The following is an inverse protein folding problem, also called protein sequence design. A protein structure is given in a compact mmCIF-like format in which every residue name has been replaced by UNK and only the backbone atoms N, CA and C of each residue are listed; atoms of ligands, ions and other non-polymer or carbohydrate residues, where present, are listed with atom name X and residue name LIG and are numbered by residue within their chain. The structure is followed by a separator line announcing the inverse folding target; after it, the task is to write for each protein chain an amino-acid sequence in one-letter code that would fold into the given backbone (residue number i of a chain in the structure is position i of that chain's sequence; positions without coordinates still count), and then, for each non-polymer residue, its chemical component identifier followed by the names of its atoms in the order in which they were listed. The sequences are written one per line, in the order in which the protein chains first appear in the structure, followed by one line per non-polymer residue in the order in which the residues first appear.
data_IF_154972963672
#
_entry.id   IF_154972963672
#
_cell.length_a   1.000
_cell.length_b   1.000
_cell.length_c   1.000
_cell.angle_alpha   90.00
_cell.angle_beta   90.00
_cell.angle_gamma   90.00
#
_symmetry.space_group_name_H-M   'P 1'
#
loop_
_entity.id
_entity.type
_entity.pdbx_description
1 polymer ?
#
# COMPACT_ATOMS: atom_id res chain seq x y z
N UNK A 1 -59.25 -14.41 24.38
CA UNK A 1 -58.32 -15.51 23.43
C UNK A 1 -57.26 -15.06 23.29
N UNK A 2 -56.23 -15.64 23.89
CA UNK A 2 -55.49 -17.09 23.77
C UNK A 2 -54.89 -16.42 21.99
N UNK A 3 -53.89 -16.39 21.56
CA UNK A 3 -52.44 -17.54 21.38
C UNK A 3 -51.08 -17.26 21.40
N UNK A 4 -50.35 -17.92 22.34
CA UNK A 4 -49.02 -17.98 22.36
C UNK A 4 -48.24 -17.26 21.07
N UNK A 5 -47.39 -16.66 22.00
CA UNK A 5 -45.74 -15.98 21.74
C UNK A 5 -44.96 -17.39 22.42
N UNK A 6 -45.28 -18.51 22.17
CA UNK A 6 -44.26 -19.77 22.45
C UNK A 6 -43.05 -19.69 21.51
N UNK A 7 -42.12 -19.39 22.16
CA UNK A 7 -40.92 -20.21 21.45
C UNK A 7 -39.88 -20.11 20.08
N UNK A 8 -39.25 -19.36 19.62
CA UNK A 8 -37.82 -20.27 18.78
C UNK A 8 -36.37 -19.40 19.35
N UNK A 9 -36.45 -20.03 20.36
CA UNK A 9 -34.93 -19.97 20.74
C UNK A 9 -34.55 -20.99 19.87
N UNK A 10 -33.95 -20.60 18.82
CA UNK A 10 -33.18 -20.83 17.30
C UNK A 10 -31.95 -20.66 18.52
N UNK A 11 -31.15 -21.20 19.51
CA UNK A 11 -29.81 -21.89 19.59
C UNK A 11 -29.46 -22.88 18.74
N UNK A 12 -28.87 -22.28 17.22
CA UNK A 12 -28.14 -23.45 16.23
C UNK A 12 -26.86 -23.26 17.01
N UNK A 13 -26.91 -24.71 17.47
CA UNK A 13 -25.77 -25.90 18.09
C UNK A 13 -24.67 -25.42 16.41
N UNK A 14 -23.92 -25.09 16.96
CA UNK A 14 -22.59 -24.99 15.71
C UNK A 14 -22.50 -26.65 15.55
N UNK A 15 -22.38 -26.64 14.00
CA UNK A 15 -22.40 -27.57 13.08
C UNK A 15 -21.31 -28.90 13.86
N UNK A 16 -21.36 -29.89 13.96
CA UNK A 16 -20.25 -31.22 14.15
C UNK A 16 -19.47 -31.42 13.52
N UNK A 17 -18.06 -31.91 13.67
CA UNK A 17 -17.48 -32.03 12.88
C UNK A 17 -17.86 -33.13 11.57
N UNK A 18 -18.47 -33.83 11.58
CA UNK A 18 -19.12 -35.06 10.66
C UNK A 18 -19.97 -34.20 9.80
N UNK A 19 -20.96 -33.54 10.21
CA UNK A 19 -21.71 -32.36 9.56
C UNK A 19 -20.73 -31.63 8.65
N UNK A 20 -20.05 -31.13 8.86
CA UNK A 20 -18.97 -30.48 7.91
C UNK A 20 -18.19 -30.89 7.21
N UNK A 21 -18.04 -32.06 7.47
CA UNK A 21 -17.12 -33.54 6.40
C UNK A 21 -17.90 -33.64 5.47
N UNK A 22 -19.34 -33.32 5.68
CA UNK A 22 -20.34 -34.55 4.92
C UNK A 22 -21.12 -32.95 3.53
N UNK A 23 -20.54 -31.71 4.42
CA UNK A 23 -20.94 -30.46 3.65
C UNK A 23 -19.56 -30.42 2.38
N UNK A 24 -18.53 -30.64 3.09
CA UNK A 24 -17.28 -30.39 2.19
C UNK A 24 -17.42 -31.11 1.22
N UNK A 25 -17.57 -32.76 1.29
CA UNK A 25 -17.87 -33.76 0.20
C UNK A 25 -18.96 -33.45 -0.94
N UNK A 26 -19.90 -32.71 -0.53
CA UNK A 26 -21.05 -32.57 -1.33
C UNK A 26 -20.96 -31.23 -2.28
N UNK A 27 -19.63 -30.73 -1.58
CA UNK A 27 -19.53 -29.41 -2.37
C UNK A 27 -18.04 -29.67 -3.27
N UNK A 28 -19.23 -28.78 -4.94
CA UNK A 28 -18.33 -28.97 -6.29
C UNK A 28 -16.68 -29.08 -6.33
N UNK A 29 -15.87 -29.18 -7.02
CA UNK A 29 -14.42 -29.45 -7.18
C UNK A 29 -14.00 -27.81 -7.31
N UNK A 30 -14.45 -27.02 -7.45
CA UNK A 30 -13.80 -25.69 -7.87
C UNK A 30 -14.34 -24.85 -6.41
N UNK A 31 -14.96 -25.59 -5.74
CA UNK A 31 -14.99 -24.36 -4.25
C UNK A 31 -13.75 -24.11 -3.15
N UNK A 32 -13.03 -24.69 -3.37
CA UNK A 32 -11.84 -24.70 -2.93
C UNK A 32 -10.79 -23.43 -3.48
N UNK A 33 -11.17 -23.60 -4.81
CA UNK A 33 -10.51 -22.39 -5.54
C UNK A 33 -11.04 -21.34 -5.63
N UNK A 34 -12.36 -21.09 -5.40
CA UNK A 34 -13.45 -20.30 -5.73
C UNK A 34 -13.09 -19.36 -3.81
N UNK A 35 -12.79 -19.88 -2.80
CA UNK A 35 -12.93 -20.10 -1.64
C UNK A 35 -11.10 -19.52 -1.04
N UNK A 36 -10.32 -20.29 -2.09
CA UNK A 36 -8.99 -19.47 -1.89
C UNK A 36 -9.06 -18.02 -3.26
N UNK A 37 -9.50 -18.14 -4.07
CA UNK A 37 -9.98 -16.48 -4.92
C UNK A 37 -10.57 -15.74 -4.31
N UNK A 38 -11.56 -15.92 -2.81
CA UNK A 38 -12.01 -14.85 -2.27
C UNK A 38 -11.27 -14.72 -1.21
N UNK A 39 -10.76 -15.24 -0.76
CA UNK A 39 -9.30 -15.15 0.55
C UNK A 39 -8.12 -14.29 -0.15
N UNK A 40 -7.88 -14.50 -1.15
CA UNK A 40 -6.72 -13.47 -2.33
C UNK A 40 -7.66 -12.18 -2.39
N UNK A 41 -8.86 -12.19 -3.12
CA UNK A 41 -9.94 -11.01 -3.17
C UNK A 41 -9.63 -10.02 -2.04
N UNK A 42 -8.73 -9.07 -1.81
CA UNK A 42 -7.94 -7.42 -0.82
C UNK A 42 -9.42 -7.04 -0.50
N UNK A 43 -10.46 -6.86 -1.79
CA UNK A 43 -12.17 -6.11 -1.79
C UNK A 43 -12.81 -6.88 -0.72
N UNK A 44 -12.40 -7.89 -0.36
CA UNK A 44 -13.44 -8.82 0.68
C UNK A 44 -12.78 -9.12 1.82
N UNK A 45 -11.40 -8.77 2.38
CA UNK A 45 -11.11 -8.85 3.61
C UNK A 45 -11.04 -8.14 3.98
N UNK A 46 -11.86 -6.67 3.97
CA UNK A 46 -12.16 -5.08 4.53
C UNK A 46 -13.55 -5.92 4.99
N UNK A 47 -13.58 -5.92 6.56
CA UNK A 47 -14.80 -5.90 7.35
C UNK A 47 -15.04 -4.19 6.86
N UNK A 48 -15.75 -3.70 5.42
CA UNK A 48 -16.60 -2.15 5.49
C UNK A 48 -17.00 -1.98 6.87
N UNK A 49 -16.80 -1.16 7.51
CA UNK A 49 -17.24 -0.56 8.63
C UNK A 49 -18.12 -0.34 8.19
N UNK A 50 -19.46 0.01 9.17
CA UNK A 50 -21.07 0.00 8.84
C UNK A 50 -21.39 1.89 8.51
N UNK A 51 -20.12 1.94 9.60
CA UNK A 51 -19.79 3.62 9.66
C UNK A 51 -18.84 4.37 8.76
N UNK A 52 -18.34 3.47 7.68
CA UNK A 52 -17.66 3.97 6.76
C UNK A 52 -18.46 4.27 5.05
N UNK A 53 -19.36 3.45 5.43
CA UNK A 53 -20.37 2.91 4.21
C UNK A 53 -21.48 4.00 4.66
N UNK A 54 -22.22 4.44 5.69
CA UNK A 54 -23.16 5.93 6.04
C UNK A 54 -22.43 6.25 5.88
N UNK A 55 -20.90 6.64 6.18
CA UNK A 55 -20.39 8.05 5.94
C UNK A 55 -20.28 8.59 3.85
N UNK A 56 -20.31 7.49 3.31
CA UNK A 56 -19.82 7.76 2.24
C UNK A 56 -21.44 7.98 1.97
N UNK A 57 -22.49 7.25 1.98
CA UNK A 57 -23.51 7.49 1.67
C UNK A 57 -24.66 9.13 1.82
N UNK A 58 -23.68 9.31 3.35
CA UNK A 58 -23.98 10.76 3.65
C UNK A 58 -23.64 11.64 2.27
N UNK A 59 -22.25 11.71 2.41
CA UNK A 59 -21.42 12.51 1.74
C UNK A 59 -22.11 12.15 0.10
N UNK A 60 -22.95 11.66 -0.33
CA UNK A 60 -23.20 11.52 -1.91
C UNK A 60 -24.53 12.17 -1.48
N UNK A 61 -24.76 12.48 -0.66
CA UNK A 61 -26.57 12.62 -0.22
C UNK A 61 -26.20 14.32 -0.21
N UNK A 62 -25.43 14.53 0.61
CA UNK A 62 -24.94 16.20 0.91
C UNK A 62 -24.29 17.07 0.13
N UNK A 63 -23.31 16.31 -0.77
CA UNK A 63 -22.39 17.08 -1.37
C UNK A 63 -22.66 17.38 -2.53
N UNK A 64 -22.14 18.70 -2.79
CA UNK A 64 -22.51 19.20 -4.15
C UNK A 64 -21.38 18.67 -5.67
N UNK A 65 -22.45 18.53 -6.97
CA UNK A 65 -21.33 17.86 -7.73
C UNK A 65 -20.32 19.04 -8.30
N UNK A 66 -20.41 20.24 -8.14
CA UNK A 66 -19.16 21.40 -8.15
C UNK A 66 -17.89 20.83 -7.06
N UNK A 67 -18.42 20.89 -6.13
CA UNK A 67 -17.01 19.99 -4.90
C UNK A 67 -16.55 18.81 -5.49
N UNK A 68 -17.31 17.96 -6.21
CA UNK A 68 -16.95 16.48 -6.62
C UNK A 68 -16.00 16.67 -7.41
N UNK A 69 -16.29 17.38 -8.87
CA UNK A 69 -15.49 18.04 -9.55
C UNK A 69 -14.01 18.47 -9.58
N UNK A 70 -14.24 19.49 -8.78
CA UNK A 70 -13.19 20.03 -8.11
C UNK A 70 -12.49 19.31 -7.57
N UNK A 71 -12.67 18.57 -6.30
CA UNK A 71 -11.69 17.48 -5.46
C UNK A 71 -11.09 16.62 -6.93
N UNK A 72 -12.30 16.07 -8.03
CA UNK A 72 -11.42 15.61 -8.81
C UNK A 72 -10.71 16.07 -9.60
N UNK A 73 -10.17 17.50 -10.20
CA UNK A 73 -9.13 17.93 -11.22
C UNK A 73 -8.19 18.55 -9.69
N UNK A 74 -8.53 18.99 -9.22
CA UNK A 74 -7.36 19.66 -8.08
C UNK A 74 -6.54 18.35 -6.93
N UNK A 75 -7.21 17.31 -6.74
CA UNK A 75 -6.36 16.43 -6.17
C UNK A 75 -5.08 15.77 -7.20
N UNK A 76 -5.15 15.91 -8.44
CA UNK A 76 -4.21 15.25 -9.10
C UNK A 76 -3.13 16.05 -9.73
N UNK A 77 -3.87 17.41 -9.90
CA UNK A 77 -3.30 18.80 -10.11
C UNK A 77 -1.59 18.97 -9.44
N UNK A 78 -1.36 18.66 -8.00
CA UNK A 78 -0.14 18.93 -7.67
C UNK A 78 1.19 18.01 -7.92
N UNK A 79 0.32 16.84 -8.24
CA UNK A 79 1.48 15.84 -8.77
C UNK A 79 1.72 15.67 -10.18
N UNK A 80 0.83 16.41 -11.20
CA UNK A 80 1.12 16.96 -12.15
C UNK A 80 1.85 18.15 -12.65
N UNK A 81 2.07 19.05 -11.73
CA UNK A 81 2.50 20.39 -11.67
C UNK A 81 4.17 19.89 -11.40
N UNK A 82 4.19 19.25 -10.67
CA UNK A 82 5.54 17.98 -9.52
C UNK A 82 5.73 17.69 -11.75
N UNK A 83 5.30 16.81 -11.55
CA UNK A 83 5.61 16.08 -12.65
C UNK A 83 6.44 16.57 -14.17
N UNK A 84 5.53 17.96 -14.34
CA UNK A 84 6.02 18.93 -15.49
C UNK A 84 7.44 19.54 -15.33
N UNK A 85 7.18 20.01 -13.91
CA UNK A 85 8.15 20.61 -13.49
C UNK A 85 9.38 20.11 -13.61
N UNK A 86 9.51 18.72 -13.44
CA UNK A 86 10.70 17.30 -13.63
C UNK A 86 10.67 17.27 -14.88
N UNK A 87 9.97 17.44 -15.63
CA UNK A 87 10.20 17.00 -17.48
C UNK A 87 11.02 18.07 -18.03
N UNK A 88 10.98 19.44 -17.46
CA UNK A 88 11.20 20.56 -18.06
C UNK A 88 12.56 20.51 -17.73
N UNK A 89 13.77 19.82 -16.78
CA UNK A 89 14.73 19.59 -16.19
C UNK A 89 15.43 19.13 -17.58
N UNK A 90 16.53 19.82 -18.46
CA UNK A 90 17.55 19.54 -19.34
C UNK A 90 18.08 18.69 -19.34
N UNK A 91 18.20 17.20 -20.37
CA UNK A 91 19.00 15.91 -20.15
C UNK A 91 19.63 16.31 -21.57
N UNK A 92 21.19 15.31 -20.99
CA UNK A 92 21.91 15.15 -22.38
C UNK A 92 21.58 14.23 -23.05
N UNK A 93 22.40 13.96 -23.92
CA UNK A 93 22.28 12.92 -24.81
C UNK A 93 22.44 11.59 -23.97
N UNK A 94 21.98 10.21 -24.12
CA UNK A 94 21.54 9.14 -23.44
C UNK A 94 23.27 8.68 -23.80
N UNK A 95 23.89 8.77 -25.08
CA UNK A 95 24.90 8.06 -25.70
C UNK A 95 26.50 8.83 -24.58
N UNK A 96 26.44 9.98 -23.95
CA UNK A 96 27.26 10.45 -23.39
C UNK A 96 27.25 9.85 -22.06
N UNK A 97 26.73 9.01 -21.28
CA UNK A 97 27.13 8.09 -20.38
C UNK A 97 25.84 8.93 -19.06
N UNK A 98 26.10 7.57 -18.41
CA UNK A 98 25.45 8.24 -17.08
C UNK A 98 26.24 9.48 -16.59
N UNK A 99 27.35 9.48 -16.21
CA UNK A 99 28.12 10.78 -15.91
C UNK A 99 27.81 11.82 -16.50
N UNK A 100 27.49 12.00 -17.54
CA UNK A 100 27.22 13.50 -18.26
C UNK A 100 25.94 13.44 -17.60
N UNK A 101 25.24 12.56 -17.52
CA UNK A 101 23.35 12.60 -17.16
C UNK A 101 23.19 12.84 -15.79
N UNK A 102 24.13 13.77 -14.73
CA UNK A 102 23.92 13.85 -13.68
C UNK A 102 22.73 14.15 -13.19
N UNK A 103 21.82 14.78 -14.29
CA UNK A 103 20.47 15.84 -13.55
C UNK A 103 19.45 14.88 -14.18
N UNK A 104 19.86 13.93 -15.09
CA UNK A 104 18.66 12.56 -14.42
C UNK A 104 18.22 11.88 -13.22
N UNK A 105 19.37 11.67 -12.31
CA UNK A 105 19.87 10.97 -11.47
C UNK A 105 18.85 12.42 -10.50
N UNK A 106 19.26 13.49 -10.33
CA UNK A 106 18.58 14.37 -9.45
C UNK A 106 16.71 13.91 -9.66
N UNK A 107 16.55 14.15 -11.16
CA UNK A 107 14.80 13.83 -11.48
C UNK A 107 14.72 12.95 -11.15
N UNK A 108 15.23 11.35 -10.95
CA UNK A 108 14.61 10.33 -10.80
C UNK A 108 14.75 10.09 -9.16
N UNK A 109 16.27 10.59 -8.38
CA UNK A 109 15.55 10.72 -6.89
C UNK A 109 14.77 11.57 -6.67
N UNK A 110 14.10 12.58 -7.17
CA UNK A 110 13.26 13.57 -6.66
C UNK A 110 11.49 12.58 -6.88
N UNK A 111 11.67 12.22 -7.91
CA UNK A 111 10.15 11.41 -8.04
C UNK A 111 10.24 10.00 -7.11
N UNK A 112 11.39 9.33 -7.11
CA UNK A 112 11.70 8.32 -6.22
C UNK A 112 10.86 8.90 -5.02
N UNK A 113 11.77 9.94 -4.31
CA UNK A 113 11.65 10.47 -2.94
C UNK A 113 9.90 10.90 -2.42
N UNK A 114 9.38 11.33 -3.87
CA UNK A 114 8.18 11.93 -3.55
C UNK A 114 7.51 10.50 -3.31
N UNK A 115 7.45 9.40 -4.45
CA UNK A 115 7.10 8.35 -4.02
C UNK A 115 7.14 7.83 -2.66
N UNK A 116 8.19 7.51 -2.21
CA UNK A 116 8.40 7.18 -0.57
C UNK A 116 7.94 7.85 -0.04
N UNK A 117 7.35 9.31 0.19
CA UNK A 117 6.79 9.69 1.03
C UNK A 117 5.17 9.72 0.91
N UNK A 118 4.90 9.84 0.19
CA UNK A 118 3.45 9.50 -0.65
C UNK A 118 2.93 7.72 0.09
N UNK A 119 4.08 6.80 0.21
CA UNK A 119 4.10 5.27 0.31
C UNK A 119 3.82 5.45 2.02
N UNK A 120 5.09 5.74 2.78
CA UNK A 120 5.32 5.56 4.08
C UNK A 120 4.77 6.73 5.34
N UNK A 121 4.02 7.24 4.80
CA UNK A 121 2.85 8.57 5.24
C UNK A 121 1.81 7.56 5.32
N UNK A 122 1.09 6.70 4.79
CA UNK A 122 0.01 5.71 5.22
C UNK A 122 0.13 4.90 6.04
N UNK A 123 1.90 4.36 6.69
CA UNK A 123 1.91 4.03 7.73
C UNK A 123 0.98 3.83 9.05
N UNK A 124 0.46 5.76 9.29
CA UNK A 124 0.21 5.90 10.72
C UNK A 124 -1.77 5.19 10.31
N UNK A 125 -2.16 5.42 9.20
CA UNK A 125 -3.52 5.12 8.03
C UNK A 125 -3.47 3.21 8.80
N UNK A 126 -2.74 2.36 8.30
CA UNK A 126 -3.02 0.97 8.18
C UNK A 126 -2.34 0.54 9.46
N UNK A 127 -1.19 1.02 10.36
CA UNK A 127 -1.35 0.06 11.03
C UNK A 127 -1.17 1.37 12.33
N UNK A 128 -2.68 1.00 13.19
CA UNK A 128 -3.13 1.73 14.34
C UNK A 128 -2.59 1.89 15.70
N UNK A 129 -1.91 3.22 16.27
CA UNK A 129 -1.47 4.03 17.32
C UNK A 129 0.16 4.04 16.90
N UNK A 130 0.47 3.60 16.08
CA UNK A 130 2.14 4.02 15.89
C UNK A 130 2.36 4.94 15.62
N UNK A 131 2.04 5.94 15.16
CA UNK A 131 2.03 7.53 15.41
C UNK A 131 3.27 7.84 14.96
N UNK A 132 3.99 7.45 13.83
CA UNK A 132 5.37 7.91 13.19
C UNK A 132 4.89 9.73 12.81
N UNK A 133 6.13 10.24 13.66
CA UNK A 133 6.17 11.55 12.97
C UNK A 133 6.61 11.64 11.73
N UNK A 134 6.35 13.36 11.33
CA UNK A 134 6.79 13.51 10.40
C UNK A 134 8.05 13.33 9.85
N UNK A 135 9.18 14.09 10.61
CA UNK A 135 10.68 14.04 10.42
C UNK A 135 11.38 12.63 10.36
N UNK A 136 10.35 11.46 10.67
CA UNK A 136 11.04 10.41 10.63
C UNK A 136 10.61 9.74 9.39
N UNK A 137 8.91 9.88 8.75
CA UNK A 137 8.47 9.26 7.65
C UNK A 137 9.73 10.22 6.59
N UNK A 138 10.21 11.58 6.64
CA UNK A 138 11.43 11.95 6.20
C UNK A 138 12.41 11.42 5.50
N UNK A 139 12.78 11.39 6.92
CA UNK A 139 14.17 10.93 7.64
C UNK A 139 14.46 9.13 6.35
N UNK A 140 12.84 8.43 7.23
CA UNK A 140 12.76 7.32 5.73
C UNK A 140 12.90 7.18 4.64
N UNK A 141 11.60 8.63 4.22
CA UNK A 141 11.95 8.49 2.68
C UNK A 141 13.27 8.85 1.88
N UNK A 142 14.14 9.85 2.58
CA UNK A 142 15.02 9.95 2.16
C UNK A 142 16.06 8.75 1.90
N UNK A 143 16.32 8.47 3.12
CA UNK A 143 16.97 6.62 3.20
C UNK A 143 17.05 6.26 2.23
N UNK A 144 15.51 5.66 1.62
CA UNK A 144 15.02 4.54 0.69
C UNK A 144 15.58 5.41 -0.45
N UNK A 145 15.64 6.48 -1.23
CA UNK A 145 15.70 6.84 -2.31
C UNK A 145 17.50 6.92 -2.40
N UNK A 146 17.99 7.50 -1.20
CA UNK A 146 19.44 7.13 -1.36
C UNK A 146 20.09 5.60 -1.73
N UNK A 147 19.10 5.12 -1.45
CA UNK A 147 20.23 3.54 -1.15
C UNK A 147 19.47 2.95 -2.89
N UNK A 148 18.37 3.38 -3.09
CA UNK A 148 17.56 2.98 -4.26
C UNK A 148 18.57 3.84 -5.83
N UNK A 149 19.39 4.91 -5.53
CA UNK A 149 20.05 5.75 -6.18
C UNK A 149 21.92 4.94 -6.46
N UNK A 150 22.02 4.35 -5.31
CA UNK A 150 22.88 3.90 -5.21
C UNK A 150 23.24 2.46 -6.28
N UNK A 151 22.25 1.83 -6.14
CA UNK A 151 21.92 0.98 -6.87
C UNK A 151 21.87 1.18 -8.24
N UNK A 152 21.08 2.34 -8.93
CA UNK A 152 20.79 2.56 -9.91
C UNK A 152 22.24 3.09 -10.85
N UNK A 153 23.04 3.62 -9.88
CA UNK A 153 24.11 4.47 -10.20
C UNK A 153 25.27 3.33 -11.10
N UNK A 154 24.98 1.97 -9.09
CA UNK A 154 26.10 0.81 -10.14
C UNK A 154 25.57 0.34 -11.17
N UNK A 155 24.37 0.23 -11.17
CA UNK A 155 23.63 -0.63 -12.21
C UNK A 155 24.20 0.13 -13.61
N UNK A 156 24.21 1.55 -13.55
CA UNK A 156 24.48 2.09 -14.82
C UNK A 156 25.91 2.04 -14.96
N UNK A 157 26.67 2.06 -14.26
CA UNK A 157 28.29 1.87 -14.28
C UNK A 157 28.72 0.56 -14.92
N UNK A 158 27.86 -1.19 -14.61
CA UNK A 158 28.31 -2.16 -14.97
C UNK A 158 27.88 -2.47 -16.30
N UNK A 159 26.12 -1.79 -16.29
CA UNK A 159 25.28 -2.65 -17.28
C UNK A 159 25.22 -1.50 -18.60
N UNK A 160 25.07 -0.58 -18.43
CA UNK A 160 25.36 0.65 -19.26
C UNK A 160 24.35 1.75 -19.68
N UNK A 161 24.05 3.22 -19.35
CA UNK A 161 23.03 3.77 -19.73
C UNK A 161 22.20 3.97 -20.78
N UNK A 162 21.04 4.16 -21.04
CA UNK A 162 20.38 4.15 -20.12
C UNK A 162 19.94 2.89 -19.10
N UNK A 163 19.95 2.80 -17.95
CA UNK A 163 19.63 1.32 -17.76
C UNK A 163 17.98 0.78 -18.45
N UNK A 164 19.09 -0.82 -18.34
CA UNK A 164 17.43 -1.61 -18.82
C UNK A 164 16.19 -1.76 -18.07
N UNK A 165 15.35 -1.93 -18.01
CA UNK A 165 14.13 -2.28 -16.97
C UNK A 165 14.41 -1.33 -15.71
N UNK A 166 14.86 -0.44 -15.58
CA UNK A 166 15.07 0.85 -14.12
C UNK A 166 13.68 0.36 -13.84
N UNK A 167 12.53 0.78 -14.15
CA UNK A 167 11.44 0.67 -13.22
C UNK A 167 11.16 -0.39 -12.74
N UNK A 168 11.45 -1.76 -13.02
CA UNK A 168 11.53 -2.89 -12.66
C UNK A 168 12.39 -3.37 -11.52
N UNK A 169 13.52 -2.52 -11.13
CA UNK A 169 14.70 -3.17 -10.70
C UNK A 169 14.33 -2.65 -9.77
N UNK A 170 14.03 -1.20 -9.63
CA UNK A 170 13.78 0.13 -8.72
C UNK A 170 12.38 -0.52 -7.89
N UNK A 171 11.65 -0.86 -8.21
CA UNK A 171 10.15 -1.80 -7.84
C UNK A 171 10.43 -2.70 -7.27
N UNK A 172 11.31 -3.60 -7.57
CA UNK A 172 11.55 -4.83 -6.21
C UNK A 172 12.82 -4.22 -5.45
N UNK A 173 13.57 -4.04 -5.76
CA UNK A 173 14.57 -3.41 -4.90
C UNK A 173 13.87 -2.33 -3.82
N UNK A 174 13.13 -1.77 -4.12
CA UNK A 174 12.16 -1.14 -2.85
C UNK A 174 11.69 -1.94 -2.09
N UNK A 175 10.94 -2.63 -2.36
CA UNK A 175 9.91 -4.03 -1.59
C UNK A 175 10.76 -4.54 -0.46
N UNK A 176 12.27 -4.64 -0.88
CA UNK A 176 13.42 -4.82 0.73
C UNK A 176 13.99 -3.28 0.96
N UNK A 177 14.28 -2.16 0.74
CA UNK A 177 14.55 -1.11 1.00
C UNK A 177 13.63 -0.35 2.24
N UNK A 178 12.04 0.12 1.72
CA UNK A 178 11.71 0.60 2.41
C UNK A 178 11.61 -0.43 3.67
N UNK A 179 11.34 -1.20 4.16
CA UNK A 179 11.06 -2.16 5.42
C UNK A 179 12.02 -2.08 6.41
N UNK A 180 13.58 -2.00 5.75
CA UNK A 180 14.51 -2.04 6.04
C UNK A 180 14.90 -0.89 6.51
N UNK A 181 14.49 0.51 5.94
CA UNK A 181 14.74 1.88 6.43
C UNK A 181 13.47 2.23 7.76
N UNK A 182 12.61 1.84 7.39
CA UNK A 182 11.40 2.15 8.02
C UNK A 182 11.87 1.12 9.23
N UNK A 183 12.48 0.12 9.46
CA UNK A 183 12.21 -0.65 10.80
C UNK A 183 14.24 0.14 11.48
N UNK A 184 14.86 0.69 10.66
CA UNK A 184 16.05 1.27 11.16
C UNK A 184 15.65 2.78 12.07
N UNK A 185 14.82 3.54 11.29
CA UNK A 185 14.14 4.90 12.00
C UNK A 185 13.05 4.86 13.43
N UNK A 186 12.17 3.24 12.86
CA UNK A 186 11.25 3.59 14.51
C UNK A 186 11.88 2.40 15.42
N UNK A 187 13.04 1.84 14.78
CA UNK A 187 13.49 1.44 15.93
C UNK A 187 12.92 -0.25 15.88
N UNK A 188 14.04 -1.15 17.13
CA UNK A 188 12.92 -2.60 17.44
C UNK A 188 11.79 -2.33 17.74
N UNK A 189 11.55 -1.64 19.23
CA UNK A 189 10.43 -1.69 19.77
C UNK A 189 9.09 -2.04 18.73
N UNK A 190 8.54 -1.34 17.93
CA UNK A 190 7.18 -2.01 17.45
C UNK A 190 7.60 -3.46 16.92
N UNK A 191 8.80 -3.59 16.62
CA UNK A 191 8.93 -5.31 16.14
C UNK A 191 8.70 -6.47 17.25
N UNK A 192 9.17 -5.67 18.34
CA UNK A 192 8.93 -6.63 19.19
C UNK A 192 8.12 -7.99 19.03
N UNK A 193 8.39 -9.42 19.20
CA UNK A 193 7.50 -10.22 19.92
C UNK A 193 6.12 -9.62 20.29
N UNK A 194 6.75 -8.75 21.41
CA UNK A 194 5.37 -8.76 22.43
C UNK A 194 4.71 -6.98 21.88
N UNK A 195 4.92 -6.96 21.39
CA UNK A 195 4.43 -5.57 20.36
C UNK A 195 2.96 -5.49 19.60
N UNK A 196 2.34 -4.76 20.22
CA UNK A 196 0.54 -4.85 19.82
C UNK A 196 0.55 -4.50 18.48
N UNK A 197 1.87 -3.85 17.79
CA UNK A 197 1.80 -2.72 16.42
C UNK A 197 2.26 -4.16 15.44
N UNK A 198 2.82 -5.47 15.75
CA UNK A 198 3.42 -6.32 14.95
C UNK A 198 2.45 -7.15 14.09
N UNK A 199 1.70 -7.30 14.88
CA UNK A 199 0.77 -7.91 13.16
C UNK A 199 -0.16 -6.80 12.48
N UNK A 200 -0.53 -5.91 13.28
CA UNK A 200 -0.64 -4.87 11.63
C UNK A 200 0.22 -4.44 10.81
N UNK A 201 1.40 -4.15 11.30
CA UNK A 201 2.81 -4.18 10.57
C UNK A 201 3.17 -5.46 9.87
N UNK A 202 3.00 -6.56 9.78
CA UNK A 202 3.03 -7.65 9.02
C UNK A 202 2.02 -7.60 7.84
N UNK A 203 0.42 -6.59 8.20
CA UNK A 203 -0.31 -6.63 7.33
C UNK A 203 0.10 -5.33 6.41
N UNK A 204 0.52 -4.51 6.79
CA UNK A 204 0.93 -3.76 6.40
C UNK A 204 2.04 -3.68 4.86
N UNK A 205 2.99 -4.59 5.46
CA UNK A 205 4.01 -5.14 4.14
C UNK A 205 3.39 -5.62 3.32
N UNK A 206 2.88 -7.00 4.04
CA UNK A 206 1.30 -7.84 3.10
C UNK A 206 0.63 -7.13 2.13
N UNK A 207 0.05 -5.83 2.55
CA UNK A 207 -0.57 -5.51 1.24
C UNK A 207 0.56 -4.79 0.31
N UNK A 208 1.55 -4.27 0.46
CA UNK A 208 1.94 -3.62 0.14
C UNK A 208 3.50 -3.69 -1.06
N UNK A 209 3.34 -5.26 -0.09
CA UNK A 209 4.72 -6.37 -0.95
C UNK A 209 4.00 -7.25 -1.37
#
# INVERSE_FOLDING_TARGET
MRSDRSKVNDTKAAPNAEELNAAKLAMKPGWELEERWNRIQVGRQGSYSIERVESLNYYCKTTSRTRVILVCILTPLPALCLALLLECIPLSSPSEGWQANWMFWIRLNLMVFLLNLSFISQLNLFVPGINVTFAKIWVASIGASVALMGIDVILASTVGFPVPFVVQIGGSSMSIFIPLVIRLVLGKEPYANSSPHRPHIQRFYRFTM
#
